data_IF_814321307075
#
_entry.id   IF_814321307075
#
_cell.length_a   1.000
_cell.length_b   1.000
_cell.length_c   1.000
_cell.angle_alpha   90.00
_cell.angle_beta   90.00
_cell.angle_gamma   90.00
#
_symmetry.space_group_name_H-M   'P 1'
#
loop_
_entity.id
_entity.type
_entity.pdbx_description
1 polymer ?
#
# COMPACT_ATOMS: atom_id res chain seq x y z
N UNK A 1 -35.49 1.60 -12.81
CA UNK A 1 -34.17 1.15 -14.33
C UNK A 1 -33.23 2.02 -14.53
N UNK A 2 -31.69 1.35 -14.07
CA UNK A 2 -30.50 1.76 -14.15
C UNK A 2 -30.28 2.18 -15.87
N UNK A 3 -29.49 3.23 -16.16
CA UNK A 3 -28.61 3.91 -17.16
C UNK A 3 -27.04 3.68 -16.66
N UNK A 4 -26.74 3.95 -18.16
CA UNK A 4 -24.92 3.80 -18.00
C UNK A 4 -25.02 5.27 -17.52
N UNK A 5 -23.67 5.55 -16.79
CA UNK A 5 -23.49 6.55 -15.91
C UNK A 5 -24.21 6.85 -14.26
N UNK A 6 -24.24 7.93 -13.62
CA UNK A 6 -24.81 7.93 -12.59
C UNK A 6 -26.13 7.37 -12.19
N UNK A 7 -26.15 6.57 -11.23
CA UNK A 7 -27.84 6.17 -10.67
C UNK A 7 -27.70 5.87 -9.18
N UNK A 8 -28.82 6.08 -8.67
CA UNK A 8 -29.13 5.88 -7.34
C UNK A 8 -29.61 4.72 -6.90
N UNK A 9 -29.63 4.12 -5.38
CA UNK A 9 -30.33 2.91 -4.85
C UNK A 9 -30.40 3.52 -3.34
N UNK A 10 -31.27 3.74 -3.11
CA UNK A 10 -31.66 4.29 -1.40
C UNK A 10 -31.08 5.51 -1.00
N UNK A 11 -31.00 6.10 -1.89
CA UNK A 11 -30.01 7.63 -1.82
C UNK A 11 -28.26 7.44 -2.19
N UNK A 12 -27.70 6.47 -2.51
CA UNK A 12 -26.74 6.26 -2.67
C UNK A 12 -26.24 6.20 -3.83
N UNK A 13 -25.20 7.03 -4.41
CA UNK A 13 -24.96 6.94 -5.90
C UNK A 13 -24.48 5.43 -6.28
N UNK A 14 -24.90 5.30 -7.62
CA UNK A 14 -24.01 4.15 -8.06
C UNK A 14 -23.86 4.13 -9.96
N UNK A 15 -22.52 4.26 -10.14
CA UNK A 15 -21.84 4.11 -11.63
C UNK A 15 -22.22 3.32 -12.24
N UNK A 16 -22.87 2.68 -13.00
CA UNK A 16 -23.08 1.57 -14.12
C UNK A 16 -21.98 2.27 -15.48
N UNK A 17 -21.37 1.12 -15.73
CA UNK A 17 -20.57 1.41 -16.92
C UNK A 17 -20.57 0.25 -17.59
N UNK A 18 -20.96 -0.33 -18.64
CA UNK A 18 -20.79 -1.36 -19.81
C UNK A 18 -19.06 -1.67 -19.93
N UNK A 19 -18.61 -2.77 -19.75
CA UNK A 19 -17.33 -2.82 -20.39
C UNK A 19 -17.13 -4.20 -21.08
N UNK A 20 -15.94 -4.57 -21.65
CA UNK A 20 -15.48 -5.80 -21.69
C UNK A 20 -14.86 -6.95 -21.00
N UNK A 21 -15.75 -7.20 -20.42
CA UNK A 21 -15.77 -8.17 -18.99
C UNK A 21 -16.43 -9.29 -19.46
N UNK A 22 -15.91 -10.28 -18.57
CA UNK A 22 -16.88 -11.43 -18.64
C UNK A 22 -18.01 -11.89 -17.81
N UNK A 23 -18.32 -11.23 -17.04
CA UNK A 23 -19.43 -10.97 -15.50
C UNK A 23 -19.69 -9.70 -15.18
N UNK A 24 -20.51 -9.75 -14.72
CA UNK A 24 -20.92 -8.50 -14.14
C UNK A 24 -20.05 -8.19 -12.80
N UNK A 25 -19.71 -7.64 -12.63
CA UNK A 25 -18.56 -6.72 -11.33
C UNK A 25 -19.49 -5.64 -10.55
N UNK A 26 -19.08 -5.85 -9.50
CA UNK A 26 -19.75 -4.54 -7.90
C UNK A 26 -18.38 -4.14 -7.46
N UNK A 27 -17.89 -3.39 -7.86
CA UNK A 27 -16.64 -2.84 -6.43
C UNK A 27 -17.10 -1.13 -6.35
N UNK A 28 -16.60 -1.10 -4.48
CA UNK A 28 -16.71 -0.31 -3.94
C UNK A 28 -15.66 0.61 -4.05
N UNK A 29 -15.57 1.66 -4.31
CA UNK A 29 -14.07 2.80 -4.38
C UNK A 29 -13.38 3.22 -3.03
N UNK A 30 -12.82 3.68 -2.79
CA UNK A 30 -11.98 4.42 -1.77
C UNK A 30 -13.24 5.59 -1.09
N UNK A 31 -13.88 6.15 -1.96
CA UNK A 31 -14.63 7.68 -1.72
C UNK A 31 -15.63 6.87 -1.49
N UNK A 32 -16.09 5.45 -1.48
CA UNK A 32 -17.35 4.96 -1.21
C UNK A 32 -18.35 5.07 -2.38
N UNK A 33 -17.99 5.53 -3.63
CA UNK A 33 -19.01 5.27 -4.83
C UNK A 33 -18.90 3.50 -5.47
N UNK A 34 -19.95 3.27 -5.63
CA UNK A 34 -20.34 1.94 -5.69
C UNK A 34 -19.91 1.97 -7.48
N UNK A 35 -19.46 0.98 -7.56
CA UNK A 35 -19.35 0.66 -9.35
C UNK A 35 -19.93 -0.43 -9.97
N UNK A 36 -20.83 -0.91 -10.86
CA UNK A 36 -21.36 -1.24 -11.48
C UNK A 36 -20.55 -1.63 -12.87
N UNK A 37 -20.14 -2.58 -13.10
CA UNK A 37 -19.67 -2.95 -14.54
C UNK A 37 -20.30 -4.26 -15.01
N UNK A 38 -20.99 -3.81 -16.08
CA UNK A 38 -21.53 -4.62 -16.89
C UNK A 38 -21.29 -5.40 -17.96
N UNK A 39 -20.86 -6.29 -18.80
CA UNK A 39 -20.59 -6.85 -20.01
C UNK A 39 -21.35 -6.21 -21.24
N UNK A 40 -20.74 -5.96 -22.09
CA UNK A 40 -20.98 -5.22 -23.09
C UNK A 40 -21.62 -6.21 -24.17
N UNK A 41 -21.70 -7.39 -24.17
CA UNK A 41 -22.63 -8.96 -24.82
C UNK A 41 -23.00 -9.24 -23.90
N UNK A 42 -24.42 -10.16 -24.38
CA UNK A 42 -24.83 -11.40 -23.75
C UNK A 42 -25.15 -10.87 -22.41
N UNK A 43 -25.41 -9.39 -22.10
CA UNK A 43 -26.05 -8.98 -20.59
C UNK A 43 -26.64 -7.46 -21.10
N UNK A 44 -27.51 -7.52 -20.09
CA UNK A 44 -28.66 -6.28 -20.08
C UNK A 44 -28.41 -5.34 -18.73
N UNK A 45 -28.73 -3.87 -18.68
CA UNK A 45 -28.12 -3.45 -16.91
C UNK A 45 -28.90 -3.51 -16.37
N UNK A 46 -30.27 -4.57 -16.89
CA UNK A 46 -31.59 -4.60 -15.99
C UNK A 46 -31.10 -5.73 -15.31
N UNK A 47 -30.45 -6.85 -15.74
CA UNK A 47 -29.70 -7.90 -15.09
C UNK A 47 -28.30 -7.11 -13.53
N UNK A 48 -27.78 -6.49 -14.61
CA UNK A 48 -26.66 -5.56 -13.61
C UNK A 48 -27.27 -5.07 -12.38
N UNK A 49 -28.58 -4.47 -12.14
CA UNK A 49 -29.33 -3.93 -11.32
C UNK A 49 -29.55 -4.68 -10.51
N UNK A 50 -30.65 -6.23 -10.95
CA UNK A 50 -31.16 -7.07 -9.97
C UNK A 50 -29.59 -8.31 -9.32
N UNK A 51 -28.34 -8.26 -10.09
CA UNK A 51 -27.93 -8.33 -9.68
C UNK A 51 -26.99 -7.88 -8.59
N UNK A 52 -27.04 -5.95 -8.28
CA UNK A 52 -26.41 -5.40 -7.53
C UNK A 52 -27.46 -5.56 -6.15
N UNK A 53 -28.77 -5.49 -6.57
CA UNK A 53 -29.97 -5.39 -5.78
C UNK A 53 -30.08 -6.88 -4.62
N UNK A 54 -29.45 -7.88 -5.76
CA UNK A 54 -29.50 -9.21 -4.53
C UNK A 54 -28.15 -8.95 -3.71
N UNK A 55 -26.83 -8.60 -4.00
CA UNK A 55 -25.94 -8.11 -3.48
C UNK A 55 -25.50 -6.51 -2.37
N UNK A 56 -27.08 -6.21 -2.47
CA UNK A 56 -27.33 -4.74 -1.95
C UNK A 56 -27.05 -4.69 -0.27
N UNK A 57 -26.75 -5.55 0.46
CA UNK A 57 -26.16 -5.54 1.85
C UNK A 57 -24.75 -5.80 1.91
N UNK A 58 -24.30 -6.44 1.12
CA UNK A 58 -22.59 -6.37 1.05
C UNK A 58 -21.98 -4.97 0.15
N UNK A 59 -23.12 -4.73 -0.75
CA UNK A 59 -22.38 -3.26 -1.13
C UNK A 59 -22.59 -2.03 -0.29
N UNK A 60 -23.52 -1.82 0.43
CA UNK A 60 -23.90 -0.89 1.65
C UNK A 60 -22.41 -1.32 2.44
N UNK A 61 -22.35 -2.83 3.15
CA UNK A 61 -21.18 -2.39 4.33
C UNK A 61 -20.34 -2.60 3.51
N UNK A 62 -19.77 -2.77 2.40
CA UNK A 62 -18.35 -2.37 1.64
C UNK A 62 -17.80 -1.10 2.12
N UNK A 63 -18.99 0.06 1.87
CA UNK A 63 -18.98 1.12 0.88
C UNK A 63 -18.98 1.92 2.51
N UNK A 64 -19.85 1.34 3.72
CA UNK A 64 -19.27 1.83 4.89
C UNK A 64 -17.93 1.76 5.48
N UNK A 65 -17.60 0.79 5.47
CA UNK A 65 -16.55 0.04 5.54
C UNK A 65 -15.06 1.14 4.51
N UNK A 66 -15.50 1.25 3.35
CA UNK A 66 -14.48 2.59 3.00
C UNK A 66 -14.51 3.65 3.57
N UNK A 67 -15.46 4.32 3.69
CA UNK A 67 -15.82 5.69 4.18
C UNK A 67 -15.24 5.65 5.56
N UNK A 68 -15.39 4.79 6.29
CA UNK A 68 -15.18 4.38 7.64
C UNK A 68 -13.01 4.51 8.07
N UNK A 69 -12.57 3.41 6.69
CA UNK A 69 -11.11 3.89 6.37
C UNK A 69 -10.77 5.26 6.07
N UNK A 70 -11.60 5.85 5.01
CA UNK A 70 -11.19 7.29 4.60
C UNK A 70 -11.20 8.16 5.72
N UNK A 71 -12.02 7.86 6.41
CA UNK A 71 -12.34 8.95 7.69
C UNK A 71 -11.16 8.70 8.83
N UNK A 72 -10.58 7.83 8.80
CA UNK A 72 -9.11 7.07 9.67
C UNK A 72 -8.13 7.52 9.13
N UNK A 73 -8.27 7.60 7.76
CA UNK A 73 -6.77 7.84 7.13
C UNK A 73 -6.11 9.03 7.81
N UNK A 74 -4.85 8.68 7.83
CA UNK A 74 -4.09 10.13 8.58
C UNK A 74 -4.05 10.99 7.02
N UNK A 75 -4.03 12.26 7.73
CA UNK A 75 -3.77 13.35 7.19
C UNK A 75 -2.55 13.66 6.15
N UNK A 76 -2.38 14.08 5.41
CA UNK A 76 -1.31 14.86 4.85
C UNK A 76 -0.25 14.55 5.71
N UNK A 77 1.43 13.91 5.28
CA UNK A 77 2.35 14.27 5.43
C UNK A 77 2.68 16.01 5.56
N UNK A 78 3.49 16.15 7.29
CA UNK A 78 3.52 17.69 6.89
C UNK A 78 5.41 17.56 6.45
N UNK A 79 5.49 18.83 5.82
CA UNK A 79 7.01 19.26 5.59
C UNK A 79 7.97 18.89 6.40
N UNK A 80 7.70 19.16 7.86
CA UNK A 80 9.00 19.19 8.63
C UNK A 80 8.86 17.58 9.18
N UNK A 81 7.60 16.71 8.96
CA UNK A 81 7.97 14.81 9.49
C UNK A 81 8.70 14.63 7.88
N UNK A 82 8.57 14.76 6.46
CA UNK A 82 9.33 14.54 5.52
C UNK A 82 10.70 14.91 5.73
N UNK A 83 10.95 16.21 6.31
CA UNK A 83 12.21 16.33 6.59
C UNK A 83 13.24 16.01 7.74
N UNK A 84 12.19 15.44 8.46
CA UNK A 84 12.87 14.60 9.63
C UNK A 84 13.19 12.90 9.17
N UNK A 85 12.35 12.44 9.07
CA UNK A 85 12.57 11.69 8.00
C UNK A 85 13.41 11.54 6.62
N UNK A 86 14.15 12.69 6.49
CA UNK A 86 15.38 12.83 5.86
C UNK A 86 16.44 12.77 6.13
N UNK A 87 16.71 13.58 7.39
CA UNK A 87 17.93 13.28 8.34
C UNK A 87 18.10 11.72 8.60
N UNK A 88 16.85 11.29 9.41
CA UNK A 88 17.30 9.97 10.29
C UNK A 88 16.91 8.98 8.63
N UNK A 89 16.66 9.02 7.50
CA UNK A 89 17.46 8.08 6.77
C UNK A 89 18.86 8.56 6.18
N UNK A 90 19.48 9.85 6.04
CA UNK A 90 20.80 10.41 5.64
C UNK A 90 21.54 9.51 6.78
N UNK A 91 21.11 9.73 7.75
CA UNK A 91 21.75 8.45 8.88
C UNK A 91 21.93 7.39 9.37
N UNK A 92 21.48 6.81 8.99
CA UNK A 92 20.53 5.42 8.91
C UNK A 92 21.53 4.90 7.60
N UNK A 93 21.19 5.79 6.29
CA UNK A 93 21.59 4.53 5.67
C UNK A 93 22.85 4.97 5.10
N UNK A 94 24.00 5.93 5.63
CA UNK A 94 25.13 6.07 5.63
C UNK A 94 25.83 5.39 6.72
N UNK A 95 25.60 4.84 7.57
CA UNK A 95 25.60 4.31 8.86
C UNK A 95 25.83 3.01 8.20
N UNK A 96 24.40 2.29 7.66
CA UNK A 96 24.59 0.58 7.32
C UNK A 96 25.20 0.85 6.15
N UNK A 97 25.44 1.76 5.44
CA UNK A 97 26.26 1.29 4.01
C UNK A 97 28.01 1.62 4.57
N UNK A 98 28.45 2.14 5.39
CA UNK A 98 29.84 2.03 5.97
C UNK A 98 29.89 0.23 6.50
N UNK A 99 29.22 0.20 7.30
CA UNK A 99 29.08 -1.01 8.07
C UNK A 99 29.20 -2.20 6.96
N UNK A 100 28.33 -1.94 6.12
CA UNK A 100 28.10 -3.20 4.94
C UNK A 100 29.40 -3.14 3.88
N UNK A 101 30.04 -2.41 3.81
CA UNK A 101 31.09 -1.49 3.31
C UNK A 101 30.37 -1.49 1.48
N UNK A 102 29.62 -1.01 1.68
CA UNK A 102 28.96 -0.31 0.22
C UNK A 102 28.81 1.16 0.27
N UNK A 103 29.98 1.32 -1.11
CA UNK A 103 30.41 2.71 -1.26
C UNK A 103 29.33 3.16 -2.34
N UNK A 104 28.61 4.16 -2.54
CA UNK A 104 28.47 5.08 -3.92
C UNK A 104 26.96 4.79 -4.30
N UNK A 105 26.10 4.34 -2.71
CA UNK A 105 24.94 4.06 -2.99
C UNK A 105 24.25 5.26 -3.10
N UNK A 106 23.13 5.92 -3.41
CA UNK A 106 22.36 6.97 -3.45
C UNK A 106 21.27 6.42 -3.08
N UNK A 107 20.22 7.30 -2.62
CA UNK A 107 18.71 7.14 -2.32
C UNK A 107 17.95 8.49 -2.68
N UNK A 108 16.83 7.97 -2.47
CA UNK A 108 15.76 9.48 -2.99
C UNK A 108 14.37 8.97 -2.05
N UNK A 109 13.61 10.18 -1.54
CA UNK A 109 12.47 9.56 -1.34
C UNK A 109 11.37 9.68 -2.19
N UNK A 110 10.17 9.16 -2.25
CA UNK A 110 8.66 8.73 -2.48
C UNK A 110 7.53 8.85 -1.84
N UNK A 111 6.77 8.99 -2.92
CA UNK A 111 5.33 8.57 -2.26
C UNK A 111 4.73 7.46 -3.08
N UNK A 112 4.87 6.12 -2.31
CA UNK A 112 4.44 4.45 -2.78
C UNK A 112 3.40 4.02 -2.24
N UNK A 113 2.43 3.18 -3.38
CA UNK A 113 1.07 2.64 -2.40
C UNK A 113 1.24 1.71 -2.23
N UNK A 114 2.76 0.85 -2.35
CA UNK A 114 2.55 -0.12 -1.90
C UNK A 114 3.75 -1.14 -1.42
N UNK A 115 4.68 -0.12 -1.81
CA UNK A 115 6.40 -0.59 -0.90
C UNK A 115 6.79 0.29 -0.30
N UNK A 116 7.26 -0.01 0.99
CA UNK A 116 8.12 0.60 1.82
C UNK A 116 9.46 1.51 1.68
N UNK A 117 10.10 0.57 0.28
CA UNK A 117 11.28 0.44 0.01
C UNK A 117 11.26 -0.31 -1.89
N UNK A 118 12.43 0.15 -2.17
CA UNK A 118 12.74 -0.46 -3.62
C UNK A 118 14.21 -0.06 -3.86
N UNK A 119 14.96 -1.43 -4.00
CA UNK A 119 16.52 -1.34 -4.31
C UNK A 119 16.61 -1.53 -5.61
N UNK A 120 17.51 -0.34 -6.34
CA UNK A 120 17.75 -0.49 -8.14
C UNK A 120 19.21 -1.48 -7.69
N UNK A 121 19.71 -2.35 -7.66
CA UNK A 121 20.82 -2.80 -7.23
C UNK A 121 22.02 -2.41 -8.47
N UNK A 122 21.49 -2.93 -9.65
CA UNK A 122 22.69 -2.41 -11.16
C UNK A 122 22.63 -1.07 -11.02
N UNK A 123 21.99 -0.32 -10.43
CA UNK A 123 22.43 1.69 -10.41
C UNK A 123 22.57 1.91 -8.79
N UNK A 124 23.10 1.35 -7.85
CA UNK A 124 23.31 1.23 -6.56
C UNK A 124 22.05 2.51 -6.16
N UNK A 125 21.00 2.07 -6.33
CA UNK A 125 20.57 3.49 -6.07
C UNK A 125 18.73 2.79 -5.41
N UNK A 126 18.25 3.49 -3.55
CA UNK A 126 17.36 3.04 -3.49
C UNK A 126 16.00 4.21 -2.96
N UNK A 127 15.31 3.69 -2.87
CA UNK A 127 13.88 4.92 -3.00
C UNK A 127 13.47 4.26 -1.91
N UNK A 128 13.11 5.72 -0.94
CA UNK A 128 12.27 5.06 0.45
C UNK A 128 11.04 6.07 0.31
N UNK A 129 9.48 5.08 0.81
CA UNK A 129 8.39 5.59 0.96
C UNK A 129 8.83 6.57 1.93
N UNK A 130 7.80 7.76 1.25
CA UNK A 130 7.73 9.30 2.48
C UNK A 130 6.57 8.83 3.46
N UNK A 131 5.63 7.40 3.94
CA UNK A 131 4.83 6.76 4.73
C UNK A 131 6.01 6.34 5.70
N UNK A 132 7.06 6.37 5.99
CA UNK A 132 8.17 6.08 6.69
C UNK A 132 8.23 6.99 7.54
N UNK A 133 8.31 8.40 7.64
CA UNK A 133 7.86 9.27 8.84
C UNK A 133 6.72 8.85 9.68
N UNK A 134 5.82 7.98 9.18
CA UNK A 134 4.64 7.50 10.12
C UNK A 134 5.18 5.98 11.59
N UNK A 135 6.23 5.71 11.02
CA UNK A 135 6.71 4.73 12.10
C UNK A 135 8.05 4.75 12.65
N UNK A 136 8.14 4.37 13.65
CA UNK A 136 9.21 4.39 14.49
C UNK A 136 10.51 4.09 13.90
N UNK A 137 11.62 4.54 14.43
CA UNK A 137 13.03 4.87 13.84
C UNK A 137 14.01 3.26 13.20
N UNK A 138 13.18 2.35 14.31
CA UNK A 138 13.74 0.77 14.39
C UNK A 138 13.10 0.12 13.16
N UNK A 139 11.84 0.86 12.63
CA UNK A 139 11.26 0.18 11.85
C UNK A 139 11.73 0.83 10.35
N UNK A 140 12.23 2.21 10.42
CA UNK A 140 13.24 2.39 8.98
C UNK A 140 13.88 1.96 9.16
N UNK A 141 14.75 1.71 10.08
CA UNK A 141 16.18 1.10 9.92
C UNK A 141 15.93 -0.80 9.37
N UNK A 142 14.73 -1.35 9.77
CA UNK A 142 14.64 -2.41 9.43
C UNK A 142 14.53 -2.61 7.41
N UNK A 143 13.57 -1.12 7.07
CA UNK A 143 13.69 -1.18 5.33
C UNK A 143 15.03 -0.69 5.43
N UNK A 144 15.36 0.22 5.67
CA UNK A 144 17.46 0.71 5.05
C UNK A 144 18.10 -0.41 4.84
N UNK A 145 17.79 -1.23 6.02
CA UNK A 145 18.75 -2.95 6.31
C UNK A 145 18.46 -3.77 4.94
N UNK A 146 17.22 -3.91 4.69
CA UNK A 146 16.78 -4.44 3.73
C UNK A 146 17.03 -4.34 2.37
N UNK A 147 16.52 -3.36 1.98
CA UNK A 147 16.45 -2.17 0.90
C UNK A 147 18.72 -2.70 0.32
N UNK A 148 19.26 -2.20 1.43
CA UNK A 148 21.14 -2.51 1.00
C UNK A 148 21.35 -3.97 1.08
N UNK A 149 20.34 -4.76 1.41
CA UNK A 149 20.56 -6.27 1.73
C UNK A 149 20.23 -6.57 0.13
N UNK A 150 19.48 -5.85 -0.66
CA UNK A 150 19.02 -6.15 -1.94
C UNK A 150 20.68 -5.71 -2.78
N UNK A 151 21.39 -5.13 -2.66
CA UNK A 151 22.39 -4.72 -2.98
C UNK A 151 23.73 -5.75 -3.63
N UNK A 152 23.07 -7.06 -2.49
CA UNK A 152 24.28 -8.39 -2.56
C UNK A 152 23.02 -9.56 -3.35
N UNK A 153 21.58 -9.33 -2.57
CA UNK A 153 20.94 -10.62 -2.97
C UNK A 153 19.54 -9.55 -3.37
N UNK A 154 19.46 -9.75 -4.69
CA UNK A 154 17.96 -9.36 -5.39
C UNK A 154 17.15 -9.66 -5.14
N UNK A 155 17.00 -11.19 -5.05
CA UNK A 155 16.03 -12.22 -4.88
C UNK A 155 15.40 -12.31 -3.30
N UNK A 156 14.18 -12.69 -2.43
CA UNK A 156 14.13 -13.29 -1.56
C UNK A 156 14.32 -14.72 -0.94
N UNK A 157 15.63 -15.02 -1.46
CA UNK A 157 15.46 -16.39 -1.42
C UNK A 157 16.18 -16.61 0.11
N UNK A 158 16.92 -17.81 0.23
CA UNK A 158 17.53 -18.44 1.86
C UNK A 158 18.94 -17.63 1.73
N UNK A 159 19.53 -17.04 0.83
CA UNK A 159 20.67 -16.10 0.98
C UNK A 159 20.30 -15.16 1.72
N UNK A 160 19.46 -14.16 0.76
CA UNK A 160 18.60 -13.23 1.41
C UNK A 160 18.00 -13.31 2.77
N UNK A 161 17.52 -14.23 3.35
CA UNK A 161 17.30 -14.06 4.89
C UNK A 161 18.22 -14.91 5.81
N UNK A 162 19.55 -15.16 5.34
CA UNK A 162 20.61 -15.53 5.81
C UNK A 162 21.17 -13.99 6.17
N UNK A 163 21.43 -13.15 5.08
CA UNK A 163 22.23 -11.91 5.44
C UNK A 163 21.33 -10.77 6.78
N UNK A 164 20.16 -10.87 6.16
CA UNK A 164 19.34 -10.36 6.97
C UNK A 164 19.36 -10.84 8.60
N UNK A 165 19.20 -12.10 8.64
CA UNK A 165 19.43 -12.92 10.15
C UNK A 165 20.85 -12.20 10.54
N UNK A 166 22.10 -12.24 10.17
CA UNK A 166 23.36 -11.76 10.21
C UNK A 166 23.17 -10.42 10.73
N UNK A 167 22.54 -9.51 9.98
CA UNK A 167 22.76 -8.01 9.78
C UNK A 167 21.70 -7.01 11.12
N UNK A 168 20.55 -8.20 11.01
CA UNK A 168 19.85 -7.22 12.04
C UNK A 168 18.87 -8.58 12.33
N UNK A 169 19.32 -8.97 13.85
CA UNK A 169 18.10 -10.62 14.11
C UNK A 169 16.50 -10.25 14.52
N UNK A 170 16.33 -9.44 14.67
CA UNK A 170 14.73 -8.98 15.37
C UNK A 170 14.04 -8.23 13.75
N UNK A 171 14.58 -8.84 13.18
CA UNK A 171 14.50 -8.54 11.12
C UNK A 171 12.52 -8.91 11.33
N UNK A 172 12.52 -9.95 11.69
CA UNK A 172 11.17 -10.69 11.75
C UNK A 172 10.11 -9.88 12.52
N UNK A 173 10.20 -9.66 13.71
CA UNK A 173 9.41 -8.59 14.60
C UNK A 173 9.09 -7.44 13.72
N UNK A 174 10.50 -6.74 13.80
CA UNK A 174 9.98 -5.56 13.07
C UNK A 174 9.28 -5.43 11.56
N UNK A 175 9.49 -6.58 10.69
CA UNK A 175 8.30 -7.23 9.40
C UNK A 175 6.91 -7.11 9.99
N UNK A 176 6.96 -8.14 10.94
CA UNK A 176 5.92 -7.95 11.71
C UNK A 176 4.82 -6.66 12.05
N UNK A 177 4.97 -5.91 12.34
CA UNK A 177 5.04 -4.72 13.75
C UNK A 177 4.56 -3.92 12.33
N UNK A 178 5.79 -3.67 11.40
CA UNK A 178 5.34 -2.74 9.75
C UNK A 178 4.50 -3.01 9.41
N UNK A 179 4.20 -4.19 9.25
CA UNK A 179 3.03 -4.72 8.54
C UNK A 179 1.69 -4.59 9.34
N UNK A 180 2.07 -4.55 10.28
CA UNK A 180 0.67 -4.32 11.61
C UNK A 180 -0.10 -3.11 11.68
N UNK A 181 -1.38 -2.82 11.80
CA UNK A 181 -1.67 -1.53 12.13
C UNK A 181 -1.50 -0.89 13.77
N UNK A 182 -0.38 -1.68 14.57
CA UNK A 182 0.31 -1.04 15.68
C UNK A 182 1.95 -0.53 15.03
N UNK A 183 2.36 -0.70 13.73
CA UNK A 183 3.37 -0.02 13.79
C UNK A 183 3.40 1.05 13.04
N UNK A 184 2.04 1.59 12.84
CA UNK A 184 2.06 3.13 12.34
C UNK A 184 1.66 3.62 13.69
N UNK A 185 2.77 4.89 14.07
CA UNK A 185 2.60 5.89 15.00
C UNK A 185 1.35 6.12 14.46
N UNK A 186 0.61 6.54 15.94
CA UNK A 186 -1.17 6.83 15.66
C UNK A 186 -1.04 8.20 15.99
N UNK A 187 -1.07 8.51 14.81
CA UNK A 187 -1.82 9.68 13.82
C UNK A 187 -2.93 9.75 12.85
N UNK A 188 -3.81 8.45 13.29
CA UNK A 188 -4.93 8.21 13.03
C UNK A 188 -5.05 6.94 11.47
N UNK A 189 -4.27 6.00 11.34
CA UNK A 189 -4.64 5.18 10.44
C UNK A 189 -4.53 4.02 10.05
N UNK A 190 -5.31 3.21 9.66
CA UNK A 190 -5.50 1.70 9.61
C UNK A 190 -4.81 1.26 8.21
N UNK A 191 -4.46 -0.28 8.48
CA UNK A 191 -3.60 -0.47 7.25
C UNK A 191 -4.74 -1.17 6.53
N UNK A 192 -4.43 -1.16 5.43
CA UNK A 192 -5.05 -2.17 4.31
C UNK A 192 -5.20 -3.77 4.13
N UNK A 193 -6.21 -4.10 4.36
CA UNK A 193 -5.98 -5.95 5.15
C UNK A 193 -6.28 -6.69 3.80
N UNK A 194 -5.57 -6.64 2.96
CA UNK A 194 -5.88 -7.18 1.29
C UNK A 194 -4.09 -6.82 0.24
N UNK A 195 -3.35 -6.36 0.93
CA UNK A 195 -2.14 -6.68 0.24
C UNK A 195 -0.95 -6.84 0.46
N UNK A 196 -0.76 -8.17 0.48
CA UNK A 196 0.90 -9.00 0.85
C UNK A 196 1.75 -7.66 0.08
N UNK A 197 2.72 -6.79 1.21
CA UNK A 197 3.50 -5.82 1.02
C UNK A 197 4.52 -6.22 0.47
N UNK A 198 4.16 -6.65 -0.71
CA UNK A 198 5.95 -7.22 -1.69
C UNK A 198 6.50 -5.69 -1.84
N UNK A 199 7.83 -5.97 -0.82
CA UNK A 199 9.07 -5.61 -0.92
C UNK A 199 9.69 -6.64 -2.22
N UNK A 200 9.86 -5.74 -3.33
CA UNK A 200 10.51 -6.87 -4.97
C UNK A 200 11.58 -6.72 -4.49
#
# INVERSE_FOLDING_TARGET
MFRTGRNFIDGIAVDVVRKRVRRINVRVSADGVIHLSVPSWGCTIAEGEAFLRANWKWAVAARAKALARRAAAPGPLTPEQVQALAVLLAELHAAWCARLGEAGVTWKLRTMKTLWGSCHFRKRHVTYNRELARVTEDLVEYVVVHELTHLRVPNHGPAFYLLMDARLPDWRARRRLLNSPAGRVSHGSQPNPGGAILIR
#
